data_IF_641540636236
#
_entry.id   IF_641540636236
#
_cell.length_a   1.000
_cell.length_b   1.000
_cell.length_c   1.000
_cell.angle_alpha   90.00
_cell.angle_beta   90.00
_cell.angle_gamma   90.00
#
_symmetry.space_group_name_H-M   'P 1'
#
loop_
_entity.id
_entity.type
_entity.pdbx_description
1 polymer ?
#
# COMPACT_ATOMS: atom_id res chain seq x y z
N UNK A 1 60.64 -7.25 7.24
CA UNK A 1 59.30 -7.74 6.50
C UNK A 1 58.02 -8.55 7.17
N UNK A 2 56.91 -8.58 6.08
CA UNK A 2 55.47 -8.79 6.44
C UNK A 2 55.52 -10.06 5.97
N UNK A 3 55.01 -10.86 6.73
CA UNK A 3 54.59 -12.56 6.03
C UNK A 3 53.51 -12.84 6.72
N UNK A 4 52.54 -13.00 6.10
CA UNK A 4 50.82 -13.64 6.26
C UNK A 4 51.07 -15.47 6.76
N UNK A 5 50.44 -15.58 7.37
CA UNK A 5 50.32 -16.84 7.62
C UNK A 5 48.60 -17.35 7.17
N UNK A 6 48.15 -17.44 6.12
CA UNK A 6 46.89 -18.18 5.86
C UNK A 6 45.88 -19.16 7.19
N UNK A 7 47.16 -20.20 7.46
CA UNK A 7 46.38 -21.03 8.10
C UNK A 7 46.08 -20.47 9.47
N UNK A 8 46.73 -19.57 9.62
CA UNK A 8 46.68 -18.90 11.73
C UNK A 8 46.16 -17.91 11.35
N UNK A 9 45.73 -16.67 10.28
CA UNK A 9 45.20 -15.86 10.12
C UNK A 9 46.09 -14.77 11.12
N UNK A 10 47.04 -14.76 10.76
CA UNK A 10 48.02 -13.64 11.27
C UNK A 10 49.51 -13.13 10.40
N UNK A 11 49.87 -11.86 10.65
CA UNK A 11 50.46 -10.97 10.60
C UNK A 11 51.78 -11.21 11.29
N UNK A 12 53.51 -11.52 10.75
CA UNK A 12 54.24 -11.03 11.41
C UNK A 12 55.14 -10.27 10.68
N UNK A 13 55.62 -9.05 11.93
CA UNK A 13 56.39 -8.51 11.37
C UNK A 13 57.93 -8.75 11.81
N UNK A 14 58.73 -8.66 10.68
CA UNK A 14 59.93 -8.85 11.79
C UNK A 14 60.72 -7.79 11.54
N UNK A 15 61.02 -6.91 12.71
CA UNK A 15 61.87 -5.43 13.05
C UNK A 15 63.44 -5.84 12.36
N UNK A 16 64.09 -4.36 12.67
CA UNK A 16 65.74 -4.43 12.33
C UNK A 16 66.37 -5.49 13.70
N UNK A 17 65.40 -5.73 14.91
CA UNK A 17 66.68 -6.18 15.52
C UNK A 17 65.81 -7.86 15.91
N UNK A 18 65.75 -8.44 15.13
CA UNK A 18 65.28 -9.83 15.34
C UNK A 18 64.06 -10.19 16.58
N UNK A 19 63.20 -9.14 16.61
CA UNK A 19 62.32 -9.08 17.82
C UNK A 19 61.30 -9.85 17.18
N UNK A 20 60.50 -11.22 17.07
CA UNK A 20 59.64 -11.19 16.79
C UNK A 20 58.40 -10.57 18.03
N UNK A 21 58.10 -9.55 17.39
CA UNK A 21 56.68 -8.37 17.66
C UNK A 21 55.29 -9.18 17.73
N UNK A 22 55.11 -10.24 18.50
CA UNK A 22 53.84 -10.98 18.39
C UNK A 22 52.85 -9.82 18.60
N UNK A 23 51.95 -9.10 17.60
CA UNK A 23 51.35 -8.75 18.08
C UNK A 23 49.81 -9.48 18.07
N UNK A 24 49.30 -9.95 19.27
CA UNK A 24 48.24 -10.57 19.41
C UNK A 24 46.98 -10.00 18.97
N UNK A 25 46.50 -8.67 18.71
CA UNK A 25 45.88 -8.37 18.04
C UNK A 25 45.42 -8.21 16.66
N UNK A 26 45.75 -9.99 16.94
CA UNK A 26 44.32 -10.47 15.91
C UNK A 26 43.56 -11.29 17.01
N UNK A 27 42.63 -10.25 17.18
CA UNK A 27 41.72 -11.08 17.79
C UNK A 27 40.72 -11.38 16.99
N UNK A 28 41.23 -12.72 16.28
CA UNK A 28 40.59 -13.92 15.60
C UNK A 28 38.44 -14.04 15.91
N UNK A 29 38.46 -13.34 15.85
CA UNK A 29 36.71 -13.14 15.72
C UNK A 29 36.82 -14.25 14.53
N UNK A 30 35.84 -14.70 14.93
CA UNK A 30 35.03 -15.98 13.90
C UNK A 30 33.56 -15.41 13.66
N UNK A 31 33.58 -14.10 13.99
CA UNK A 31 33.02 -12.40 14.11
C UNK A 31 31.67 -12.90 12.83
N UNK A 32 30.71 -13.87 13.46
CA UNK A 32 29.21 -13.87 12.84
C UNK A 32 29.17 -12.66 13.41
N UNK A 33 28.46 -12.03 12.36
CA UNK A 33 28.55 -10.49 12.08
C UNK A 33 26.99 -10.71 12.34
N UNK A 34 26.34 -9.48 13.53
CA UNK A 34 25.06 -10.46 14.27
C UNK A 34 24.15 -9.59 13.11
N UNK A 35 23.19 -10.62 12.26
CA UNK A 35 22.49 -9.54 11.58
C UNK A 35 21.05 -10.04 12.24
N UNK A 36 20.29 -8.74 11.87
CA UNK A 36 18.77 -8.67 12.15
C UNK A 36 17.54 -8.53 11.08
N UNK A 37 16.71 -8.82 11.67
CA UNK A 37 14.96 -8.82 10.35
C UNK A 37 14.60 -7.87 10.79
N UNK A 38 13.65 -7.31 9.62
CA UNK A 38 12.53 -6.41 9.46
C UNK A 38 11.46 -7.02 8.89
N UNK A 39 10.47 -6.60 9.79
CA UNK A 39 9.05 -7.30 9.05
C UNK A 39 7.53 -7.33 9.34
N UNK A 40 6.62 -7.89 9.41
CA UNK A 40 6.03 -7.91 10.44
C UNK A 40 4.46 -8.51 9.62
N UNK A 41 3.66 -7.78 9.33
CA UNK A 41 2.04 -7.99 9.18
C UNK A 41 1.68 -7.30 7.60
N UNK A 42 0.74 -7.35 6.84
CA UNK A 42 -0.30 -6.69 5.91
C UNK A 42 -1.81 -7.41 6.50
N UNK A 43 -2.67 -6.83 6.44
CA UNK A 43 -3.74 -6.99 6.31
C UNK A 43 -5.43 -6.17 5.67
N UNK A 44 -6.40 -6.35 5.79
CA UNK A 44 -7.31 -6.04 5.21
C UNK A 44 -7.89 -5.19 6.07
N UNK A 45 -7.44 -3.39 6.06
CA UNK A 45 -8.26 -2.65 7.07
C UNK A 45 -9.81 -2.53 6.46
N UNK A 46 -10.85 -3.12 7.10
CA UNK A 46 -11.82 -3.28 7.06
C UNK A 46 -12.75 -2.09 7.54
N UNK A 47 -12.41 -1.96 8.41
CA UNK A 47 -12.96 -0.42 9.57
C UNK A 47 -12.72 0.97 9.30
N UNK A 48 -10.99 0.77 8.17
CA UNK A 48 -11.06 1.79 8.14
C UNK A 48 -10.20 3.21 8.92
N UNK A 49 -9.83 2.33 9.87
CA UNK A 49 -8.92 3.13 11.17
C UNK A 49 -7.73 3.03 10.89
N UNK A 50 -6.79 2.48 10.09
CA UNK A 50 -5.75 2.90 10.20
C UNK A 50 -5.02 1.90 11.58
N UNK A 51 -5.56 0.93 12.21
CA UNK A 51 -5.20 0.24 13.32
C UNK A 51 -5.50 -1.46 12.72
N UNK A 52 -4.61 -2.56 13.49
CA UNK A 52 -4.75 -3.78 13.36
C UNK A 52 -5.94 -3.64 14.39
N UNK A 53 -7.06 -4.73 13.79
CA UNK A 53 -7.95 -4.67 15.04
C UNK A 53 -8.36 -6.44 15.00
N UNK A 54 -8.77 -6.99 15.99
CA UNK A 54 -9.60 -8.31 15.78
C UNK A 54 -10.49 -8.61 15.01
N UNK A 55 -10.61 -9.22 13.77
CA UNK A 55 -11.24 -10.20 13.47
C UNK A 55 -11.13 -9.08 12.03
N UNK A 56 -10.20 -8.51 11.62
CA UNK A 56 -9.49 -8.26 10.22
C UNK A 56 -8.55 -9.22 9.77
N UNK A 57 -9.03 -9.40 8.47
CA UNK A 57 -8.52 -10.22 7.41
C UNK A 57 -6.82 -10.30 7.02
N UNK A 58 -5.82 -11.08 7.57
CA UNK A 58 -5.00 -11.16 6.88
C UNK A 58 -4.63 -10.71 5.12
N UNK A 59 -3.96 -10.08 4.68
CA UNK A 59 -3.70 -9.92 3.37
C UNK A 59 -2.28 -10.46 2.91
N UNK A 60 -2.43 -11.75 2.36
CA UNK A 60 -1.69 -12.65 1.44
C UNK A 60 -1.36 -12.09 -0.02
N UNK A 61 -0.26 -12.26 -0.41
CA UNK A 61 0.14 -12.43 -2.02
C UNK A 61 0.76 -10.63 -2.13
N UNK A 62 0.87 -9.67 -0.99
CA UNK A 62 1.14 -8.53 -1.31
C UNK A 62 2.52 -8.63 -1.11
N UNK A 63 3.19 -7.56 -2.60
CA UNK A 63 4.54 -7.62 -2.77
C UNK A 63 5.50 -6.38 -2.02
N UNK A 64 6.15 -6.81 -0.92
CA UNK A 64 6.92 -6.16 0.14
C UNK A 64 8.55 -6.05 -0.35
N UNK A 65 9.16 -5.01 -0.84
CA UNK A 65 10.55 -4.55 -1.14
C UNK A 65 10.87 -3.33 -0.62
N UNK A 66 12.16 -4.68 -0.01
CA UNK A 66 13.61 -3.79 0.98
C UNK A 66 14.56 -2.98 -0.02
N UNK A 67 14.49 -1.97 0.24
CA UNK A 67 15.81 -1.14 -0.44
C UNK A 67 16.91 -0.63 0.11
N UNK A 68 17.99 -1.23 0.19
CA UNK A 68 19.36 -0.72 0.58
C UNK A 68 20.27 0.53 0.50
N UNK A 69 21.26 1.20 0.93
CA UNK A 69 22.15 2.03 0.95
C UNK A 69 22.46 2.37 -0.24
N UNK A 70 22.72 1.17 -0.91
CA UNK A 70 23.52 1.29 -2.20
C UNK A 70 22.49 1.33 -2.96
N UNK A 71 21.35 1.23 -3.33
CA UNK A 71 20.26 1.21 -4.39
C UNK A 71 19.80 -0.08 -4.84
N UNK A 72 20.58 -1.29 -4.51
CA UNK A 72 19.88 -2.84 -4.41
C UNK A 72 18.93 -2.68 -3.70
N UNK A 73 18.01 -3.68 -4.16
CA UNK A 73 16.77 -4.40 -3.94
C UNK A 73 16.36 -5.43 -3.70
N UNK A 74 15.29 -6.14 -3.04
CA UNK A 74 15.61 -7.50 -2.21
C UNK A 74 13.91 -7.81 -2.06
N UNK A 75 13.22 -8.34 -2.74
CA UNK A 75 11.22 -8.52 -2.63
C UNK A 75 11.00 -9.77 -2.25
N UNK A 76 9.70 -10.11 -1.59
CA UNK A 76 8.66 -10.83 -1.02
C UNK A 76 7.64 -10.47 -1.04
N UNK A 77 6.67 -11.92 -0.90
CA UNK A 77 5.56 -11.60 -0.84
C UNK A 77 5.12 -11.85 0.47
N UNK A 78 4.17 -11.52 0.68
CA UNK A 78 3.28 -12.16 2.52
C UNK A 78 2.63 -13.06 2.35
N UNK A 79 2.81 -14.16 3.27
CA UNK A 79 2.51 -15.33 2.87
C UNK A 79 1.02 -15.28 3.40
N UNK A 80 -0.07 -16.73 3.74
CA UNK A 80 -0.95 -16.81 4.12
C UNK A 80 -1.82 -16.51 4.76
N UNK A 81 -0.97 -15.99 5.88
CA UNK A 81 -1.33 -15.24 7.53
C UNK A 81 -0.80 -13.46 7.04
N UNK A 82 -0.55 -13.46 6.00
CA UNK A 82 -0.36 -12.36 5.83
C UNK A 82 1.27 -11.52 6.39
N UNK A 83 2.23 -12.51 6.84
CA UNK A 83 3.39 -11.96 7.34
C UNK A 83 4.39 -12.18 5.99
N UNK A 84 5.36 -11.20 6.03
CA UNK A 84 6.71 -10.92 5.48
C UNK A 84 7.78 -10.54 6.28
N UNK A 85 8.76 -10.92 5.72
CA UNK A 85 10.27 -10.52 6.42
C UNK A 85 11.92 -10.70 5.18
N UNK A 86 12.63 -9.63 5.85
CA UNK A 86 13.89 -9.60 5.45
C UNK A 86 14.77 -9.84 6.77
N UNK A 87 15.62 -11.09 6.17
CA UNK A 87 16.51 -11.51 6.89
C UNK A 87 18.02 -10.86 6.48
N UNK A 88 19.25 -10.94 7.72
CA UNK A 88 20.37 -11.18 7.22
C UNK A 88 20.83 -9.44 7.05
N UNK A 89 20.00 -8.60 7.78
CA UNK A 89 20.38 -7.22 7.65
C UNK A 89 21.07 -6.71 8.76
N UNK A 90 21.95 -5.80 8.79
CA UNK A 90 23.16 -5.36 9.63
C UNK A 90 23.07 -4.19 10.43
N UNK A 91 23.33 -4.38 11.62
CA UNK A 91 23.54 -3.53 12.75
C UNK A 91 23.99 -1.70 11.94
N UNK A 92 23.20 -0.70 12.30
CA UNK A 92 23.10 0.61 12.36
C UNK A 92 23.48 0.74 10.52
N UNK A 93 23.28 0.21 9.91
CA UNK A 93 22.73 0.14 8.24
C UNK A 93 21.29 0.83 8.40
N UNK A 94 21.04 1.65 7.35
CA UNK A 94 19.39 1.84 7.16
C UNK A 94 18.82 1.20 5.84
N UNK A 95 17.62 1.08 5.67
CA UNK A 95 16.95 0.02 4.81
C UNK A 95 15.47 0.79 4.66
N UNK A 96 15.09 0.71 3.21
CA UNK A 96 13.56 1.47 3.19
C UNK A 96 12.85 0.31 2.60
N UNK A 97 11.57 -0.07 3.47
CA UNK A 97 10.57 -1.08 3.13
C UNK A 97 9.81 -0.25 2.17
N UNK A 98 9.11 -0.77 1.05
CA UNK A 98 7.69 -0.04 0.66
C UNK A 98 7.50 -1.43 0.07
N UNK A 99 5.83 -0.71 0.15
CA UNK A 99 4.86 -1.53 -0.11
C UNK A 99 3.78 -1.35 -0.99
N UNK A 100 3.44 -2.59 -2.29
CA UNK A 100 2.69 -2.44 -3.61
C UNK A 100 1.78 -2.95 -2.90
N UNK A 101 0.61 -2.14 -3.01
CA UNK A 101 -1.05 -2.53 -2.80
C UNK A 101 -1.51 -3.63 -4.14
N UNK A 102 -2.04 -4.66 -4.01
CA UNK A 102 -2.56 -5.41 -4.54
C UNK A 102 -3.42 -4.43 -6.05
N UNK A 103 -4.14 -4.99 -7.15
CA UNK A 103 -4.86 -4.19 -7.63
C UNK A 103 -6.44 -4.31 -7.21
N UNK A 104 -6.89 -2.76 -7.20
CA UNK A 104 -8.53 -2.46 -6.03
C UNK A 104 -8.24 -2.27 -4.76
N UNK A 105 -6.85 -2.34 -4.41
CA UNK A 105 -6.87 -1.61 -2.78
C UNK A 105 -5.44 -0.39 -3.12
N UNK A 106 -5.41 0.22 -1.98
CA UNK A 106 -4.72 1.16 -1.65
C UNK A 106 -4.30 0.84 0.16
N UNK A 107 -3.41 1.46 0.44
CA UNK A 107 -2.69 1.71 1.58
C UNK A 107 -3.85 2.43 2.55
N UNK A 108 -4.36 2.23 3.93
CA UNK A 108 -5.05 2.89 4.52
C UNK A 108 -4.31 4.41 5.63
N UNK A 109 -4.79 5.23 6.34
CA UNK A 109 -4.29 6.02 6.98
C UNK A 109 -2.96 5.54 8.21
N UNK A 110 -1.54 5.90 7.62
CA UNK A 110 -0.59 5.23 8.12
C UNK A 110 -0.69 6.15 9.75
N UNK A 111 0.27 5.67 10.39
CA UNK A 111 0.67 6.29 11.88
C UNK A 111 -0.44 6.37 12.69
N UNK A 112 -1.37 5.90 13.06
CA UNK A 112 -2.79 6.29 13.75
C UNK A 112 -2.25 5.55 14.79
N UNK A 113 -2.62 6.80 16.07
CA UNK A 113 -2.15 6.13 17.31
C UNK A 113 -1.00 6.36 18.13
N UNK A 114 -0.52 5.72 18.74
CA UNK A 114 0.56 5.32 19.00
C UNK A 114 1.02 3.94 19.84
N UNK A 115 0.40 3.19 19.29
CA UNK A 115 1.22 2.14 19.55
C UNK A 115 1.66 1.48 18.10
N UNK A 116 2.95 1.87 17.95
CA UNK A 116 3.82 1.56 16.87
C UNK A 116 3.46 -0.13 16.20
N UNK A 117 3.07 -0.99 17.12
CA UNK A 117 3.20 -2.43 16.74
C UNK A 117 1.90 -2.80 16.23
N UNK A 118 0.93 -2.06 16.32
CA UNK A 118 -0.74 -2.47 15.44
C UNK A 118 -0.90 -1.15 14.36
N UNK A 119 -0.36 0.11 14.02
CA UNK A 119 -0.41 0.85 13.02
C UNK A 119 -0.05 0.61 11.53
N UNK A 120 -0.20 0.97 10.68
CA UNK A 120 0.26 0.73 9.45
C UNK A 120 1.41 2.18 8.80
N UNK A 121 2.15 1.56 8.59
CA UNK A 121 3.93 2.50 8.51
C UNK A 121 3.13 3.52 7.07
N UNK A 122 2.67 2.54 6.37
CA UNK A 122 2.07 3.90 5.05
C UNK A 122 3.40 2.77 3.99
N UNK A 123 3.06 3.73 2.64
CA UNK A 123 4.03 3.37 1.74
C UNK A 123 5.32 2.89 1.78
N UNK A 124 5.95 3.94 2.43
CA UNK A 124 7.48 3.84 2.17
C UNK A 124 8.13 4.29 3.50
N UNK A 125 9.05 3.52 4.15
CA UNK A 125 9.05 3.64 5.60
C UNK A 125 10.98 2.97 5.62
N UNK A 126 11.48 4.14 6.41
CA UNK A 126 12.95 3.70 6.31
C UNK A 126 13.36 3.32 7.68
N UNK A 127 13.90 2.53 7.94
CA UNK A 127 14.12 1.47 9.38
C UNK A 127 15.85 1.20 9.80
N UNK A 128 16.38 2.10 10.70
CA UNK A 128 17.51 2.00 10.96
C UNK A 128 17.22 0.76 11.39
N UNK A 129 18.35 -0.13 11.52
CA UNK A 129 18.55 -0.96 12.41
C UNK A 129 19.61 -0.87 13.84
N UNK A 130 18.92 -1.45 15.17
CA UNK A 130 19.45 -0.43 16.46
C UNK A 130 19.76 -2.03 17.27
N UNK A 131 20.82 -2.67 16.95
CA UNK A 131 20.90 -3.98 17.34
C UNK A 131 19.51 -4.60 17.92
N UNK A 132 18.75 -5.04 17.26
CA UNK A 132 17.25 -5.41 17.47
C UNK A 132 17.00 -5.67 16.08
N UNK A 133 16.10 -6.92 16.19
CA UNK A 133 15.29 -7.03 15.22
C UNK A 133 13.93 -5.69 15.24
N UNK A 134 13.14 -5.78 14.13
CA UNK A 134 12.16 -4.63 13.65
C UNK A 134 11.00 -5.15 13.77
N UNK A 135 9.75 -5.47 14.26
CA UNK A 135 8.44 -6.55 13.80
C UNK A 135 7.45 -5.61 14.15
N UNK A 136 7.85 -4.24 13.62
CA UNK A 136 6.78 -2.92 13.61
C UNK A 136 5.88 -2.71 12.44
N UNK A 137 6.87 -3.16 11.80
CA UNK A 137 6.79 -2.97 9.80
C UNK A 137 5.68 -3.48 9.23
N UNK A 138 4.26 -2.39 9.30
CA UNK A 138 2.98 -3.16 9.06
C UNK A 138 2.30 -2.14 7.77
N UNK A 139 1.29 -3.10 7.39
CA UNK A 139 1.00 -2.37 6.03
C UNK A 139 -0.63 -2.36 5.92
N UNK A 140 -1.58 -1.31 6.63
CA UNK A 140 -3.44 -1.70 6.37
C UNK A 140 -4.10 -1.48 4.84
N UNK A 141 -4.50 -2.41 4.13
CA UNK A 141 -5.20 -2.02 3.19
C UNK A 141 -6.58 -1.95 2.96
N UNK A 142 -7.63 -0.85 2.23
CA UNK A 142 -8.75 -0.66 1.96
C UNK A 142 -9.25 -0.53 0.80
N UNK A 143 -10.08 -1.13 0.25
CA UNK A 143 -10.17 -1.16 -0.69
C UNK A 143 -10.68 0.19 -1.45
N UNK A 144 -9.68 0.20 -3.09
CA UNK A 144 -9.49 1.75 -3.95
C UNK A 144 -10.72 2.25 -4.08
N UNK A 145 -10.94 3.22 -3.62
CA UNK A 145 -12.32 4.18 -3.79
C UNK A 145 -12.69 4.46 -5.10
N UNK A 146 -11.70 4.79 -6.17
CA UNK A 146 -11.58 4.42 -7.55
C UNK A 146 -12.09 3.36 -8.43
N UNK A 147 -11.66 2.30 -8.00
CA UNK A 147 -12.07 0.61 -8.38
C UNK A 147 -13.23 0.26 -8.12
N UNK A 148 -13.98 0.68 -7.33
CA UNK A 148 -15.05 0.43 -7.21
C UNK A 148 -15.98 1.16 -8.35
N UNK A 149 -15.39 2.32 -8.90
CA UNK A 149 -16.72 2.64 -10.05
C UNK A 149 -16.56 2.14 -11.08
N UNK A 150 -16.01 0.87 -11.48
CA UNK A 150 -15.77 0.26 -13.41
C UNK A 150 -16.05 -0.84 -12.85
N UNK A 151 -17.67 -1.05 -12.27
CA UNK A 151 -17.91 -2.52 -12.38
C UNK A 151 -19.39 -2.23 -13.37
N UNK A 152 -18.67 -2.54 -14.61
CA UNK A 152 -19.72 -3.00 -16.07
C UNK A 152 -20.48 -3.69 -16.04
N UNK A 153 -21.81 -3.88 -15.26
CA UNK A 153 -22.97 -4.88 -15.51
C UNK A 153 -23.27 -4.76 -16.75
N UNK A 154 -23.31 -5.73 -17.50
CA UNK A 154 -24.20 -6.10 -18.99
C UNK A 154 -25.45 -6.43 -17.69
N UNK A 155 -26.41 -6.21 -17.68
CA UNK A 155 -27.82 -6.64 -17.55
C UNK A 155 -28.52 -6.59 -18.69
N UNK A 156 -28.67 -7.58 -19.67
CA UNK A 156 -30.55 -8.03 -20.32
C UNK A 156 -31.14 -7.99 -19.72
N UNK A 157 -31.91 -6.89 -18.80
CA UNK A 157 -32.52 -7.39 -17.90
C UNK A 157 -34.29 -7.57 -18.98
N UNK A 158 -34.22 -8.97 -18.84
CA UNK A 158 -35.57 -9.45 -19.91
C UNK A 158 -37.15 -8.74 -18.42
N UNK A 159 -37.94 -8.10 -18.93
CA UNK A 159 -39.51 -7.48 -18.69
C UNK A 159 -39.56 -7.31 -17.29
N UNK A 160 -40.36 -6.26 -17.45
CA UNK A 160 -40.96 -5.86 -15.62
C UNK A 160 -40.37 -6.13 -14.62
N UNK A 161 -38.48 -5.03 -14.64
CA UNK A 161 -37.92 -4.77 -13.70
C UNK A 161 -38.01 -3.59 -13.28
N UNK A 162 -38.53 -3.30 -11.64
CA UNK A 162 -37.74 -1.78 -11.38
C UNK A 162 -36.25 -1.96 -11.27
N UNK A 163 -35.29 -1.05 -11.80
CA UNK A 163 -33.83 -0.80 -11.85
C UNK A 163 -33.79 0.42 -11.40
N UNK A 164 -32.99 0.79 -9.92
CA UNK A 164 -32.19 1.57 -9.91
C UNK A 164 -30.44 1.53 -10.17
N UNK A 165 -30.26 2.81 -11.27
CA UNK A 165 -28.99 2.41 -11.91
C UNK A 165 -28.91 3.66 -11.95
N UNK A 166 -27.45 3.77 -11.37
CA UNK A 166 -26.23 5.10 -11.63
C UNK A 166 -25.22 4.31 -12.64
N UNK A 167 -25.88 4.52 -14.08
CA UNK A 167 -24.88 4.35 -14.73
C UNK A 167 -24.74 5.07 -15.98
N UNK A 168 -23.51 5.11 -16.43
CA UNK A 168 -23.39 6.28 -18.06
C UNK A 168 -23.67 4.85 -19.06
N UNK A 169 -24.59 4.87 -18.79
CA UNK A 169 -25.28 3.91 -20.19
C UNK A 169 -26.16 4.69 -20.95
N UNK A 170 -25.92 4.29 -22.19
CA UNK A 170 -26.75 4.26 -23.39
C UNK A 170 -28.16 3.74 -23.22
N UNK A 171 -29.58 4.12 -23.08
CA UNK A 171 -30.22 3.70 -22.94
C UNK A 171 -31.40 3.75 -24.15
N UNK A 172 -31.41 2.48 -25.02
CA UNK A 172 -32.53 2.02 -26.15
C UNK A 172 -33.51 1.39 -24.90
N UNK A 173 -34.21 1.97 -24.94
CA UNK A 173 -35.62 2.47 -24.07
C UNK A 173 -36.85 1.85 -25.09
N UNK A 174 -36.75 0.24 -24.97
CA UNK A 174 -38.38 -0.03 -25.70
C UNK A 174 -39.94 -0.02 -25.20
N UNK A 175 -40.75 1.06 -25.34
CA UNK A 175 -42.01 0.92 -24.76
C UNK A 175 -41.96 1.05 -23.50
N UNK A 176 -42.88 1.83 -22.62
CA UNK A 176 -43.61 1.43 -21.63
C UNK A 176 -42.61 1.37 -20.46
N UNK A 177 -41.39 2.13 -20.29
CA UNK A 177 -40.69 2.33 -19.51
C UNK A 177 -40.69 4.01 -18.69
N UNK A 178 -40.37 3.84 -17.06
CA UNK A 178 -40.02 5.13 -16.57
C UNK A 178 -38.68 4.82 -16.34
N UNK A 179 -38.08 6.10 -16.32
CA UNK A 179 -36.81 6.25 -16.06
C UNK A 179 -36.78 7.43 -15.23
N UNK A 180 -35.79 7.44 -14.15
CA UNK A 180 -35.47 8.63 -12.91
C UNK A 180 -33.86 8.93 -13.68
N UNK A 181 -33.35 9.38 -14.45
CA UNK A 181 -31.82 9.56 -14.76
C UNK A 181 -31.49 11.18 -14.04
N UNK A 182 -30.24 11.11 -13.12
CA UNK A 182 -29.61 12.43 -12.91
C UNK A 182 -28.52 12.97 -13.82
N UNK A 183 -28.97 12.98 -15.55
CA UNK A 183 -27.95 13.70 -16.62
C UNK A 183 -28.10 14.24 -17.04
N UNK A 184 -26.96 14.94 -17.44
CA UNK A 184 -26.96 15.94 -18.79
C UNK A 184 -27.21 15.28 -19.56
N UNK A 185 -28.44 15.20 -20.35
CA UNK A 185 -28.75 14.24 -21.26
C UNK A 185 -29.01 15.25 -22.88
N UNK A 186 -28.47 14.88 -23.71
CA UNK A 186 -29.16 15.10 -25.38
C UNK A 186 -29.92 13.90 -25.44
N UNK A 187 -31.29 14.52 -25.30
CA UNK A 187 -32.52 13.55 -25.54
C UNK A 187 -32.93 13.37 -27.01
N UNK A 188 -33.08 12.41 -27.87
CA UNK A 188 -33.98 11.65 -28.49
C UNK A 188 -34.90 11.26 -28.43
N UNK A 189 -36.16 11.57 -28.14
CA UNK A 189 -37.35 10.97 -28.10
C UNK A 189 -38.12 10.41 -28.93
N UNK A 190 -38.47 8.99 -28.90
CA UNK A 190 -39.52 8.82 -30.07
C UNK A 190 -40.49 8.39 -29.12
N UNK A 191 -41.76 8.81 -28.89
CA UNK A 191 -43.20 9.10 -28.54
C UNK A 191 -43.88 7.94 -27.14
N UNK A 192 -43.91 8.95 -25.99
CA UNK A 192 -44.61 8.44 -24.97
C UNK A 192 -44.01 8.01 -23.34
N UNK A 193 -43.05 9.13 -23.57
CA UNK A 193 -41.87 8.57 -21.92
C UNK A 193 -42.25 10.12 -20.85
N UNK A 194 -42.38 10.42 -19.91
CA UNK A 194 -42.84 11.23 -19.03
C UNK A 194 -41.59 11.35 -18.34
N UNK A 195 -40.53 12.58 -18.87
CA UNK A 195 -39.74 12.58 -17.26
C UNK A 195 -39.92 13.44 -16.24
N UNK A 196 -39.42 13.40 -15.16
CA UNK A 196 -39.94 13.75 -13.98
C UNK A 196 -38.82 14.27 -13.02
N UNK A 197 -37.83 15.71 -13.10
CA UNK A 197 -36.83 16.41 -12.32
C UNK A 197 -37.50 16.60 -10.95
N UNK A 198 -36.57 16.22 -10.30
CA UNK A 198 -36.65 16.64 -8.58
C UNK A 198 -36.32 17.99 -8.51
N UNK A 199 -36.89 19.05 -8.11
CA UNK A 199 -36.65 20.60 -8.34
C UNK A 199 -35.82 20.73 -7.18
N UNK A 200 -34.53 21.83 -7.17
CA UNK A 200 -34.14 22.50 -6.19
C UNK A 200 -34.97 23.67 -6.08
N UNK A 201 -34.70 23.80 -4.91
CA UNK A 201 -35.27 24.87 -4.54
C UNK A 201 -34.11 26.29 -4.48
N UNK A 202 -34.47 26.78 -5.32
CA UNK A 202 -33.38 28.24 -4.92
C UNK A 202 -34.20 29.64 -4.06
N UNK A 203 -33.50 30.15 -3.23
CA UNK A 203 -34.19 31.93 -2.50
C UNK A 203 -33.98 32.90 -3.88
N UNK A 204 -35.39 33.01 -3.49
CA UNK A 204 -35.65 34.58 -4.39
C UNK A 204 -35.04 35.94 -4.18
N UNK A 205 -34.78 36.26 -5.60
CA UNK A 205 -33.92 37.14 -5.78
C UNK A 205 -34.33 37.86 -6.79
N UNK A 206 -35.41 39.06 -6.85
CA UNK A 206 -35.11 40.47 -7.68
C UNK A 206 -35.35 40.41 -9.03
N UNK A 207 -36.70 40.87 -9.62
CA UNK A 207 -37.64 41.22 -11.12
C UNK A 207 -36.53 43.14 -11.10
N UNK A 208 -36.01 42.68 -12.78
CA UNK A 208 -35.85 43.64 -13.68
C UNK A 208 -36.25 43.57 -14.87
N UNK A 209 -37.44 44.34 -15.11
CA UNK A 209 -37.72 43.88 -16.61
C UNK A 209 -37.21 45.36 -17.34
N UNK A 210 -36.58 45.11 -18.86
CA UNK A 210 -37.05 46.21 -19.82
C UNK A 210 -37.00 45.64 -20.98
N UNK A 211 -38.14 45.74 -21.87
CA UNK A 211 -38.49 44.96 -23.13
C UNK A 211 -36.87 45.40 -24.30
N UNK A 212 -37.26 44.91 -25.50
CA UNK A 212 -36.75 45.40 -26.94
C UNK A 212 -37.37 46.75 -27.41
N UNK A 213 -36.10 47.30 -27.92
CA UNK A 213 -36.40 47.27 -29.49
C UNK A 213 -35.27 46.82 -30.12
#
# INVERSE_FOLDING_TARGET
MKSYNSLRNYYSIVESDNNIVVNSDVSGGTGTEVTYSVGDYVWFDTNKDGLQTNGENPAANVLVTLTYSDGTTKSVYTDASGHYQFNGLFDKESYTISFTPPAGYVLTTSNTGSNDAIDSDGSSVTVTIKAANDMTIDAGLIPDPVSQSTSTSLSNSVRNSTSVSTSTSLSDSVRNSTSVSTSTSLSDSVRNSTSVSPQQVYPTQCVIRHQKV
#
